data_IF_253622292512
#
_entry.id   IF_253622292512
#
_cell.length_a   1.000
_cell.length_b   1.000
_cell.length_c   1.000
_cell.angle_alpha   90.00
_cell.angle_beta   90.00
_cell.angle_gamma   90.00
#
_symmetry.space_group_name_H-M   'P 1'
#
loop_
_entity.id
_entity.type
_entity.pdbx_description
1 polymer ?
#
# COMPACT_ATOMS: atom_id res chain seq x y z
N UNK A 1 -19.29 -8.50 -11.92
CA UNK A 1 -17.88 -8.99 -11.21
C UNK A 1 -17.84 -8.42 -10.19
N UNK A 2 -17.06 -8.86 -9.25
CA UNK A 2 -16.90 -8.11 -7.46
C UNK A 2 -17.10 -6.98 -7.48
N UNK A 3 -16.08 -6.29 -8.27
CA UNK A 3 -16.12 -4.91 -8.19
C UNK A 3 -16.18 -3.88 -9.31
N UNK A 4 -17.62 -4.51 -10.21
CA UNK A 4 -18.02 -3.70 -10.95
C UNK A 4 -18.50 -2.58 -10.66
N UNK A 5 -19.01 -1.47 -11.61
CA UNK A 5 -19.14 -0.41 -11.22
C UNK A 5 -18.48 0.64 -10.30
N UNK A 6 -16.98 0.23 -9.73
CA UNK A 6 -16.62 1.20 -9.35
C UNK A 6 -16.15 2.76 -9.49
N UNK A 7 -16.35 3.30 -9.11
CA UNK A 7 -16.73 5.25 -9.39
C UNK A 7 -15.24 5.02 -9.97
N UNK A 8 -13.91 4.71 -9.42
CA UNK A 8 -12.85 5.65 -9.86
C UNK A 8 -11.80 4.70 -10.41
N UNK A 9 -12.39 3.39 -10.70
CA UNK A 9 -11.54 2.33 -12.01
C UNK A 9 -12.58 1.67 -12.16
N UNK A 10 -11.81 1.50 -13.64
CA UNK A 10 -12.55 0.12 -14.51
C UNK A 10 -11.27 -0.85 -14.87
N UNK A 11 -11.98 -1.74 -14.86
CA UNK A 11 -11.09 -3.27 -15.27
C UNK A 11 -10.30 -4.12 -13.83
N UNK A 12 -11.34 -4.03 -12.74
CA UNK A 12 -11.20 -5.20 -11.93
C UNK A 12 -11.29 -6.51 -12.27
N UNK A 13 -10.25 -7.37 -11.85
CA UNK A 13 -10.41 -9.08 -12.78
C UNK A 13 -11.59 -9.63 -11.60
N UNK A 14 -12.18 -10.36 -12.49
CA UNK A 14 -13.49 -10.92 -12.02
C UNK A 14 -12.35 -12.54 -11.49
N UNK A 15 -11.22 -12.79 -11.03
CA UNK A 15 -11.10 -13.64 -10.48
C UNK A 15 -9.76 -13.54 -9.46
N UNK A 16 -10.31 -13.74 -8.54
CA UNK A 16 -9.35 -13.53 -7.20
C UNK A 16 -8.88 -14.89 -6.13
N UNK A 17 -7.44 -14.96 -6.12
CA UNK A 17 -7.02 -16.16 -5.22
C UNK A 17 -7.10 -15.83 -4.26
N UNK A 18 -7.26 -14.43 -3.47
CA UNK A 18 -7.31 -13.79 -2.44
C UNK A 18 -8.55 -12.36 -2.04
N UNK A 19 -9.11 -12.59 -1.53
CA UNK A 19 -9.91 -11.16 -1.01
C UNK A 19 -9.84 -11.21 0.60
N UNK A 20 -9.42 -10.19 0.97
CA UNK A 20 -9.81 -9.51 2.59
C UNK A 20 -10.81 -8.85 2.85
N UNK A 21 -11.52 -8.75 3.75
CA UNK A 21 -12.63 -8.75 4.65
C UNK A 21 -12.06 -8.06 6.02
N UNK A 22 -12.13 -6.80 5.68
CA UNK A 22 -11.17 -5.85 7.08
C UNK A 22 -12.44 -5.30 7.37
N UNK A 23 -12.23 -4.99 9.01
CA UNK A 23 -13.13 -4.45 9.63
C UNK A 23 -13.06 -3.34 9.95
N UNK A 24 -11.38 -2.60 9.47
CA UNK A 24 -11.51 -1.36 9.44
C UNK A 24 -10.57 -0.39 10.70
N UNK A 25 -10.01 -1.59 11.40
CA UNK A 25 -9.37 -1.74 12.75
C UNK A 25 -9.62 -0.32 13.49
N UNK A 26 -8.41 0.44 13.52
CA UNK A 26 -8.18 1.95 14.13
C UNK A 26 -9.27 2.65 13.38
N UNK A 27 -10.34 2.61 12.40
CA UNK A 27 -11.18 3.37 11.86
C UNK A 27 -12.46 2.87 12.03
N UNK A 28 -12.93 2.82 13.49
CA UNK A 28 -14.08 2.02 13.97
C UNK A 28 -14.71 2.41 14.84
N UNK A 29 -15.79 2.24 15.28
CA UNK A 29 -16.76 2.91 16.97
C UNK A 29 -16.01 1.99 18.24
N UNK A 30 -15.36 0.48 17.28
CA UNK A 30 -15.15 -0.63 18.24
C UNK A 30 -13.86 -0.58 18.73
N UNK A 31 -13.03 0.25 18.31
CA UNK A 31 -11.43 0.36 18.80
C UNK A 31 -11.43 0.65 20.24
N UNK A 32 -10.71 -0.49 20.88
CA UNK A 32 -11.21 -0.84 22.37
C UNK A 32 -9.54 -0.40 23.21
N UNK A 33 -8.50 0.75 21.98
CA UNK A 33 -7.90 1.65 22.41
C UNK A 33 -8.25 2.99 22.79
N UNK A 34 -8.91 3.23 22.74
CA UNK A 34 -10.01 4.43 23.39
C UNK A 34 -9.97 5.24 24.93
N UNK A 35 -8.31 4.64 25.08
CA UNK A 35 -8.28 5.69 26.42
C UNK A 35 -7.58 7.13 26.22
N UNK A 36 -8.10 7.93 27.02
CA UNK A 36 -8.05 9.32 26.98
C UNK A 36 -6.88 9.90 26.72
N UNK A 37 -6.05 8.53 26.04
CA UNK A 37 -4.80 9.25 25.55
C UNK A 37 -3.99 7.53 24.60
N UNK A 38 -4.68 7.88 23.49
CA UNK A 38 -4.50 6.57 22.45
C UNK A 38 -2.99 6.63 21.93
N UNK A 39 -1.98 6.24 22.48
CA UNK A 39 -0.50 5.85 21.74
C UNK A 39 -0.43 5.69 20.37
N UNK A 40 -1.69 5.75 19.89
CA UNK A 40 -2.04 4.97 18.35
C UNK A 40 -3.29 5.46 17.79
N UNK A 41 -3.36 6.73 17.90
CA UNK A 41 -4.43 7.66 16.72
C UNK A 41 -5.54 7.27 16.72
N UNK A 42 -6.40 6.69 16.66
CA UNK A 42 -8.02 6.65 16.66
C UNK A 42 -9.05 6.84 17.81
N UNK A 43 -9.52 7.77 17.85
CA UNK A 43 -11.04 7.91 18.77
C UNK A 43 -11.80 7.45 18.41
N UNK A 44 -12.75 6.61 19.10
CA UNK A 44 -14.33 6.11 18.44
C UNK A 44 -14.96 6.89 17.67
N UNK A 45 -14.64 8.68 18.31
CA UNK A 45 -15.39 9.77 17.90
C UNK A 45 -15.61 10.55 16.37
N UNK A 46 -14.21 9.94 16.04
CA UNK A 46 -13.39 10.05 14.76
C UNK A 46 -13.88 8.85 13.23
N UNK A 47 -13.54 7.59 14.24
CA UNK A 47 -14.00 6.58 13.59
C UNK A 47 -14.78 7.09 11.97
N UNK A 48 -14.40 6.63 10.62
CA UNK A 48 -15.70 7.29 9.70
C UNK A 48 -15.56 5.73 8.44
N UNK A 49 -14.99 5.04 9.05
CA UNK A 49 -14.65 3.20 8.22
C UNK A 49 -14.47 3.81 6.44
N UNK A 50 -14.30 5.18 6.08
CA UNK A 50 -14.23 5.48 4.52
C UNK A 50 -12.73 5.71 4.58
N UNK A 51 -11.64 5.89 5.58
CA UNK A 51 -10.27 6.12 5.58
C UNK A 51 -8.76 5.62 4.44
N UNK A 52 -9.31 3.90 4.24
CA UNK A 52 -8.56 3.21 4.07
C UNK A 52 -9.28 2.40 2.44
N UNK A 53 -10.36 2.79 2.49
CA UNK A 53 -11.06 3.01 1.32
C UNK A 53 -10.92 4.58 -0.14
N UNK A 54 -10.90 5.48 0.84
CA UNK A 54 -10.33 6.63 0.14
C UNK A 54 -8.88 6.80 -0.41
N UNK A 55 -8.12 6.27 0.27
CA UNK A 55 -7.00 6.24 -0.34
C UNK A 55 -6.45 5.40 -1.71
N UNK A 56 -7.41 4.53 -1.41
CA UNK A 56 -6.86 3.20 -2.48
C UNK A 56 -7.63 4.63 -3.80
N UNK A 57 -8.75 4.84 -3.55
CA UNK A 57 -9.68 5.25 -4.42
C UNK A 57 -8.46 6.70 -5.05
N UNK A 58 -8.42 7.42 -4.10
CA UNK A 58 -7.55 8.36 -4.90
C UNK A 58 -6.17 7.93 -5.46
N UNK A 59 -5.15 7.06 -5.24
CA UNK A 59 -4.21 6.57 -6.08
C UNK A 59 -4.94 5.98 -7.61
N UNK A 60 -6.31 5.62 -7.60
CA UNK A 60 -6.64 5.24 -8.91
C UNK A 60 -6.87 6.36 -9.70
N UNK A 61 -7.32 7.53 -8.72
CA UNK A 61 -7.82 8.24 -9.35
C UNK A 61 -6.08 9.69 -9.90
N UNK A 62 -5.18 9.28 -9.67
CA UNK A 62 -3.92 9.76 -9.75
C UNK A 62 -3.42 9.15 -11.10
N UNK A 63 -4.44 7.94 -11.08
CA UNK A 63 -4.21 6.82 -12.71
C UNK A 63 -2.85 5.85 -12.42
N UNK A 64 -2.83 5.80 -10.76
CA UNK A 64 -1.77 4.25 -10.44
C UNK A 64 -2.81 3.03 -10.65
N UNK A 65 -2.12 2.30 -10.21
CA UNK A 65 -2.99 0.66 -9.21
C UNK A 65 -3.37 1.14 -8.28
N UNK A 66 -3.66 0.62 -7.67
CA UNK A 66 -4.47 0.31 -6.53
C UNK A 66 -5.84 -1.06 -6.13
N UNK A 67 -5.68 -1.16 -4.87
CA UNK A 67 -6.51 -2.15 -4.43
C UNK A 67 -8.03 -1.81 -4.58
N UNK A 68 -8.95 -2.72 -5.27
CA UNK A 68 -10.41 -2.59 -5.14
C UNK A 68 -10.96 -3.37 -4.18
N UNK A 69 -12.14 -2.15 -3.68
CA UNK A 69 -12.82 -2.59 -2.17
C UNK A 69 -14.54 -2.45 -2.34
N UNK A 70 -14.91 -2.68 -1.71
CA UNK A 70 -16.19 -1.99 -2.00
C UNK A 70 -16.78 -2.36 -0.08
N UNK A 71 -17.76 -1.53 0.47
CA UNK A 71 -18.55 -1.74 1.67
C UNK A 71 -19.31 -3.23 1.54
N UNK A 72 -19.63 -3.69 2.57
CA UNK A 72 -20.15 -5.41 2.66
C UNK A 72 -20.94 -5.47 3.97
N UNK A 73 -22.31 -5.67 4.11
CA UNK A 73 -22.65 -5.69 5.48
C UNK A 73 -22.18 -7.10 5.32
N UNK A 74 -21.53 -7.68 7.00
CA UNK A 74 -21.56 -8.94 7.13
C UNK A 74 -22.61 -9.93 7.77
N UNK A 75 -23.02 -11.00 7.40
CA UNK A 75 -23.58 -11.89 8.49
C UNK A 75 -22.84 -13.54 8.10
N UNK A 76 -23.19 -13.70 9.54
CA UNK A 76 -22.65 -15.42 9.72
C UNK A 76 -23.38 -16.43 9.72
N UNK A 77 -24.40 -17.27 9.52
CA UNK A 77 -25.49 -18.10 9.79
C UNK A 77 -26.02 -17.29 9.97
N UNK A 78 -26.42 -15.92 9.13
CA UNK A 78 -27.73 -15.24 9.24
C UNK A 78 -27.83 -14.11 10.48
N UNK A 79 -26.55 -13.90 11.45
CA UNK A 79 -26.00 -13.34 12.25
C UNK A 79 -25.45 -12.20 11.70
N UNK A 80 -26.08 -10.60 12.09
CA UNK A 80 -25.07 -9.47 11.69
C UNK A 80 -24.05 -9.52 12.59
N UNK A 81 -22.81 -9.04 12.20
CA UNK A 81 -21.59 -9.38 12.33
C UNK A 81 -20.88 -8.46 12.50
N UNK A 82 -21.44 -6.72 11.37
CA UNK A 82 -21.42 -5.37 11.01
C UNK A 82 -20.40 -5.17 9.52
N UNK A 83 -20.39 -3.92 9.64
CA UNK A 83 -20.19 -3.10 8.30
C UNK A 83 -17.87 -3.52 7.86
N UNK A 84 -18.31 -4.05 6.86
CA UNK A 84 -16.94 -4.23 6.74
C UNK A 84 -16.56 -3.64 5.10
N UNK A 85 -15.15 -3.60 4.93
CA UNK A 85 -14.78 -3.61 3.30
C UNK A 85 -14.09 -5.28 3.39
N UNK A 86 -14.75 -4.98 1.71
CA UNK A 86 -14.14 -6.29 0.89
C UNK A 86 -12.98 -6.02 -0.06
N UNK A 87 -11.92 -6.28 -0.16
CA UNK A 87 -11.36 -5.55 -0.97
C UNK A 87 -10.15 -7.10 -1.63
N UNK A 88 -9.31 -6.63 -2.25
CA UNK A 88 -8.40 -7.30 -3.12
C UNK A 88 -6.95 -7.47 -1.89
N UNK A 89 -6.50 -8.26 -1.84
CA UNK A 89 -5.18 -8.55 -1.15
C UNK A 89 -4.23 -8.39 -2.15
N UNK A 90 -3.36 -7.09 -1.86
CA UNK A 90 -1.84 -7.20 -2.85
C UNK A 90 -1.06 -8.24 -2.54
N UNK A 91 -0.98 -9.61 -3.70
CA UNK A 91 0.22 -10.04 -3.22
C UNK A 91 0.45 -10.08 -4.78
N UNK A 92 1.85 -11.63 -4.87
CA UNK A 92 2.56 -11.92 -6.69
C UNK A 92 0.81 -12.19 -7.32
N UNK A 93 -0.13 -12.77 -6.74
CA UNK A 93 -1.14 -12.91 -8.01
C UNK A 93 -1.89 -11.82 -8.11
N UNK A 94 -2.43 -11.14 -7.38
CA UNK A 94 -2.44 -9.46 -8.00
C UNK A 94 -1.81 -8.74 -8.60
N UNK A 95 -0.54 -8.54 -8.52
CA UNK A 95 0.50 -8.47 -9.94
C UNK A 95 0.37 -9.25 -11.17
N UNK A 96 0.05 -10.42 -10.82
CA UNK A 96 -0.09 -11.28 -12.10
C UNK A 96 -1.40 -11.02 -12.92
N UNK A 97 -2.38 -10.34 -12.25
CA UNK A 97 -3.90 -10.28 -12.62
C UNK A 97 -3.95 -8.79 -13.40
N UNK A 98 -2.97 -7.84 -13.04
CA UNK A 98 -3.08 -6.46 -13.56
C UNK A 98 -2.06 -6.95 -14.19
N UNK A 99 -0.74 -7.22 -14.54
CA UNK A 99 0.30 -6.94 -14.98
C UNK A 99 0.90 -7.61 -16.00
N UNK A 100 -0.06 -8.54 -15.96
CA UNK A 100 0.37 -10.17 -16.54
C UNK A 100 1.46 -10.62 -16.29
N UNK A 101 1.45 -12.03 -17.03
CA UNK A 101 2.93 -12.99 -16.50
C UNK A 101 1.90 -13.70 -15.47
N UNK A 102 2.79 -14.60 -14.65
CA UNK A 102 2.67 -15.60 -13.92
C UNK A 102 3.11 -14.90 -12.21
N UNK A 103 2.06 -15.44 -11.20
CA UNK A 103 2.91 -15.04 -9.71
C UNK A 103 4.12 -14.89 -9.18
N UNK A 104 4.51 -16.22 -10.27
CA UNK A 104 6.37 -16.77 -9.95
C UNK A 104 7.67 -15.44 -10.53
N UNK A 105 6.69 -14.96 -11.54
CA UNK A 105 7.44 -13.76 -11.79
C UNK A 105 7.45 -12.43 -11.04
N UNK A 106 6.83 -12.51 -9.76
CA UNK A 106 6.73 -11.08 -9.06
C UNK A 106 7.18 -11.36 -7.63
N UNK A 107 7.69 -10.07 -6.98
CA UNK A 107 7.79 -10.37 -5.77
C UNK A 107 7.26 -9.58 -5.30
N UNK A 108 6.74 -9.99 -3.53
CA UNK A 108 5.55 -8.71 -2.87
C UNK A 108 6.61 -8.52 -1.62
N UNK A 109 6.10 -7.38 -1.12
CA UNK A 109 6.44 -7.00 0.65
C UNK A 109 5.74 -6.37 1.06
N UNK A 110 5.69 -6.15 2.47
CA UNK A 110 4.54 -5.48 3.50
C UNK A 110 5.65 -5.05 4.57
N UNK A 111 5.44 -3.85 3.92
CA UNK A 111 6.88 -2.90 4.48
C UNK A 111 8.09 -3.88 4.99
N UNK A 112 9.37 -3.45 5.49
CA UNK A 112 10.74 -3.65 4.91
C UNK A 112 10.68 -4.91 6.49
N UNK A 113 10.04 -5.75 6.97
CA UNK A 113 9.55 -6.55 8.47
C UNK A 113 9.87 -7.38 7.70
N UNK A 114 11.16 -8.16 7.76
CA UNK A 114 11.65 -9.46 7.37
C UNK A 114 10.65 -10.87 8.27
N UNK A 115 10.34 -10.24 9.38
CA UNK A 115 9.55 -11.56 9.98
C UNK A 115 8.01 -11.75 9.29
N UNK A 116 7.49 -10.50 8.75
CA UNK A 116 5.75 -11.18 7.96
C UNK A 116 5.50 -11.02 6.88
N UNK A 117 6.74 -11.09 5.89
CA UNK A 117 6.85 -11.24 4.74
C UNK A 117 7.09 -12.83 4.26
N UNK A 118 6.16 -13.62 4.44
CA UNK A 118 5.94 -14.87 3.82
C UNK A 118 5.51 -14.35 2.75
N UNK A 119 6.34 -14.42 1.02
CA UNK A 119 5.64 -14.96 -0.47
C UNK A 119 4.90 -15.93 0.18
N UNK A 120 3.34 -15.67 -0.55
CA UNK A 120 2.56 -16.90 -0.51
C UNK A 120 3.16 -18.34 -1.47
N UNK A 121 4.15 -18.06 -2.17
CA UNK A 121 4.41 -19.08 -2.64
C UNK A 121 6.20 -19.42 -2.31
N UNK A 122 6.43 -19.09 -1.25
CA UNK A 122 7.31 -20.13 -0.82
C UNK A 122 8.81 -19.54 -1.12
N UNK A 123 8.77 -18.42 -1.27
CA UNK A 123 9.83 -17.54 -1.64
C UNK A 123 10.72 -16.65 -1.41
N UNK A 124 10.60 -16.87 0.19
CA UNK A 124 10.85 -15.74 1.66
C UNK A 124 12.56 -15.05 1.37
N UNK A 125 12.99 -15.69 0.44
CA UNK A 125 15.11 -15.49 0.68
C UNK A 125 14.87 -14.66 -0.38
N UNK A 126 13.90 -14.66 -1.90
CA UNK A 126 14.76 -13.67 -2.81
C UNK A 126 14.52 -12.19 -2.95
N UNK A 127 13.16 -11.83 -2.42
CA UNK A 127 12.90 -10.50 -2.32
C UNK A 127 13.71 -9.12 -1.72
N UNK A 128 14.54 -9.85 -0.63
CA UNK A 128 15.09 -9.46 -0.27
C UNK A 128 16.40 -9.09 -1.08
N UNK A 129 16.87 -9.61 -1.68
CA UNK A 129 17.66 -9.40 -3.42
C UNK A 129 17.46 -8.45 -3.47
N UNK A 130 15.80 -7.99 -4.09
CA UNK A 130 15.67 -7.27 -5.27
C UNK A 130 15.18 -6.03 -4.29
N UNK A 131 15.37 -6.16 -3.28
CA UNK A 131 14.19 -4.91 -2.36
C UNK A 131 15.84 -4.44 -2.15
N UNK A 132 17.21 -5.05 -2.10
CA UNK A 132 18.70 -4.49 -1.75
C UNK A 132 19.21 -3.39 -2.90
N UNK A 133 18.59 -4.12 -4.13
CA UNK A 133 18.81 -3.94 -5.69
C UNK A 133 18.57 -2.70 -5.63
N UNK A 134 16.97 -2.35 -5.13
CA UNK A 134 15.99 -1.78 -5.30
C UNK A 134 16.87 -0.15 -4.81
N UNK A 135 17.26 -0.49 -3.59
CA UNK A 135 18.04 0.50 -2.62
C UNK A 135 19.20 0.82 -3.24
N UNK A 136 20.59 -0.28 -3.63
CA UNK A 136 21.23 0.21 -4.34
C UNK A 136 21.15 1.36 -5.45
N UNK A 137 20.58 1.19 -6.02
CA UNK A 137 20.21 1.53 -7.55
C UNK A 137 19.50 3.11 -7.11
N UNK A 138 18.79 3.06 -6.15
CA UNK A 138 18.41 4.87 -5.73
C UNK A 138 19.50 5.65 -4.65
N UNK A 139 20.51 4.69 -4.14
CA UNK A 139 21.84 5.39 -3.85
C UNK A 139 23.06 5.64 -4.55
N UNK A 140 22.80 4.86 -5.63
CA UNK A 140 23.98 5.23 -7.18
C UNK A 140 23.74 6.48 -7.23
N UNK A 141 24.35 6.88 -8.54
CA UNK A 141 24.56 8.23 -8.82
C UNK A 141 23.89 7.97 -10.52
N UNK A 142 23.13 6.75 -11.00
CA UNK A 142 22.62 6.36 -12.20
C UNK A 142 20.82 6.36 -12.17
N UNK A 143 20.78 7.53 -12.38
CA UNK A 143 19.00 7.67 -12.69
C UNK A 143 18.29 7.16 -13.05
N UNK A 144 18.88 6.30 -14.42
CA UNK A 144 18.29 5.77 -15.25
C UNK A 144 18.41 3.99 -15.13
N UNK A 145 19.06 4.24 -14.59
CA UNK A 145 19.48 2.26 -13.70
C UNK A 145 18.39 2.03 -12.22
N UNK A 146 18.04 3.21 -11.66
CA UNK A 146 17.09 2.84 -10.27
C UNK A 146 15.61 3.14 -11.38
N UNK A 147 15.45 4.02 -12.42
CA UNK A 147 13.94 4.05 -13.07
C UNK A 147 13.86 2.58 -13.78
N UNK A 148 14.64 1.97 -14.41
CA UNK A 148 14.78 0.12 -14.51
C UNK A 148 14.25 -0.86 -13.69
N UNK A 149 13.89 -0.33 -12.03
CA UNK A 149 13.69 -1.06 -11.47
C UNK A 149 12.42 -0.62 -10.25
N UNK A 150 12.62 0.69 -10.20
CA UNK A 150 11.44 1.25 -9.84
C UNK A 150 10.45 1.94 -10.72
N UNK A 151 8.96 1.90 -10.30
CA UNK A 151 7.77 2.71 -11.03
C UNK A 151 8.22 4.12 -10.30
N UNK A 152 9.05 4.88 -10.72
CA UNK A 152 9.29 6.53 -10.21
C UNK A 152 8.11 7.33 -9.64
N UNK A 153 6.82 7.06 -10.98
CA UNK A 153 5.81 7.86 -10.87
C UNK A 153 4.64 7.59 -9.88
N UNK A 154 4.80 6.24 -10.08
CA UNK A 154 3.72 5.44 -9.15
C UNK A 154 4.67 5.71 -7.37
N UNK A 155 5.91 6.13 -7.25
CA UNK A 155 6.41 5.97 -5.86
C UNK A 155 6.57 7.19 -5.61
N UNK A 156 6.38 8.67 -6.45
CA UNK A 156 5.66 9.71 -6.40
C UNK A 156 4.84 10.28 -5.80
N UNK A 157 3.74 9.70 -6.63
CA UNK A 157 2.10 9.66 -6.63
C UNK A 157 1.55 9.41 -5.20
N UNK A 158 2.57 8.07 -4.69
CA UNK A 158 2.27 7.23 -3.72
C UNK A 158 2.48 8.09 -1.92
N UNK A 159 3.99 8.68 -2.70
CA UNK A 159 4.31 9.75 -1.28
C UNK A 159 3.21 11.01 -1.75
N UNK A 160 3.29 11.75 -2.13
CA UNK A 160 2.57 12.93 -2.73
C UNK A 160 1.12 12.26 -1.68
N UNK A 161 0.64 11.41 -2.42
CA UNK A 161 -0.96 10.77 -1.66
C UNK A 161 -0.77 10.30 0.14
N UNK A 162 -0.11 9.82 0.30
CA UNK A 162 0.65 9.79 2.06
C UNK A 162 0.65 11.28 2.53
N UNK A 163 1.53 12.10 2.01
CA UNK A 163 1.64 13.19 2.38
C UNK A 163 0.76 14.33 2.80
N UNK A 164 -0.05 14.39 1.92
CA UNK A 164 -1.67 14.82 1.79
C UNK A 164 -2.78 14.59 2.74
N UNK A 165 -2.96 13.16 2.80
CA UNK A 165 -3.62 12.21 3.89
C UNK A 165 -3.08 12.56 5.16
N UNK A 166 -1.96 13.15 5.47
CA UNK A 166 -1.13 13.00 6.74
C UNK A 166 -1.65 11.59 7.59
N UNK A 167 -0.44 10.88 6.68
CA UNK A 167 -0.26 9.60 7.55
C UNK A 167 0.79 9.35 8.45
N UNK A 168 0.46 10.05 9.48
CA UNK A 168 1.69 10.37 10.84
C UNK A 168 2.03 9.17 11.80
N UNK A 169 1.17 8.56 12.41
CA UNK A 169 1.05 7.31 13.07
C UNK A 169 1.98 6.17 12.83
N UNK A 170 1.13 5.47 12.01
CA UNK A 170 1.95 4.37 11.75
C UNK A 170 2.05 4.07 10.83
N UNK A 171 2.52 4.69 9.58
CA UNK A 171 2.88 4.58 8.24
C UNK A 171 4.36 4.90 8.91
N UNK A 172 5.69 4.25 8.55
CA UNK A 172 6.81 3.49 9.08
C UNK A 172 7.45 3.21 8.53
N UNK A 173 8.84 3.36 8.23
CA UNK A 173 9.60 2.50 7.64
C UNK A 173 9.62 0.92 7.42
N UNK A 174 9.10 0.71 8.44
CA UNK A 174 8.94 -0.73 8.51
C UNK A 174 7.43 -1.73 8.30
N UNK A 175 6.23 -0.96 8.10
CA UNK A 175 5.57 -0.87 8.26
C UNK A 175 4.29 -0.02 7.49
N UNK A 176 3.12 -0.56 7.05
CA UNK A 176 1.88 -0.06 6.72
C UNK A 176 2.04 0.74 5.34
N UNK A 177 2.87 0.09 4.57
CA UNK A 177 3.24 -0.03 3.18
C UNK A 177 3.22 -0.89 2.31
N UNK A 178 2.81 -1.39 1.21
CA UNK A 178 3.04 -2.98 0.58
C UNK A 178 3.70 -2.13 -1.03
N UNK A 179 4.70 -2.95 -1.52
CA UNK A 179 5.01 -3.15 -2.45
C UNK A 179 5.16 -4.41 -3.05
N UNK A 180 5.19 -4.26 -4.17
CA UNK A 180 6.05 -5.48 -5.13
C UNK A 180 5.84 -5.21 -6.65
N UNK A 181 6.62 -6.00 -7.36
CA UNK A 181 7.24 -5.84 -8.72
C UNK A 181 8.03 -7.16 -9.08
N UNK A 182 9.00 -7.66 -10.50
CA UNK A 182 9.26 -8.11 -11.33
C UNK A 182 10.18 -8.50 -10.55
N UNK A 183 10.47 -9.88 -10.56
CA UNK A 183 11.94 -10.51 -10.29
C UNK A 183 12.77 -10.62 -10.80
N UNK A 184 12.73 -10.16 -12.15
CA UNK A 184 14.24 -9.21 -13.14
C UNK A 184 13.46 -8.29 -13.56
N UNK A 185 14.59 -7.82 -13.90
CA UNK A 185 13.73 -5.50 -14.84
C UNK A 185 13.36 -6.16 -15.74
N UNK A 186 11.80 -5.14 -15.71
CA UNK A 186 11.19 -5.64 -16.72
C UNK A 186 10.22 -3.62 -16.43
N UNK A 187 10.22 -3.39 -17.71
CA UNK A 187 9.33 -2.01 -17.61
C UNK A 187 8.20 -2.29 -16.72
N UNK A 188 7.80 -1.11 -15.91
CA UNK A 188 7.00 -1.10 -15.03
C UNK A 188 7.58 -0.54 -13.45
N UNK A 189 8.89 -1.55 -13.62
CA UNK A 189 9.50 -1.66 -12.11
C UNK A 189 8.99 -1.44 -11.02
N UNK A 190 8.99 -1.70 -9.71
CA UNK A 190 8.19 -2.22 -8.80
C UNK A 190 7.51 -0.52 -8.22
N UNK A 191 6.05 -1.38 -7.52
CA UNK A 191 4.91 -0.50 -7.41
C UNK A 191 4.74 -0.14 -5.97
N UNK A 192 4.14 0.94 -5.38
CA UNK A 192 3.72 1.05 -3.94
C UNK A 192 2.11 1.53 -3.80
N UNK A 193 1.75 0.42 -2.80
CA UNK A 193 0.21 0.75 -2.36
C UNK A 193 0.03 1.20 -1.36
N UNK A 194 -1.24 2.27 -1.08
CA UNK A 194 -1.61 2.15 0.04
C UNK A 194 -2.24 1.01 0.97
N UNK A 195 -1.76 0.70 2.42
CA UNK A 195 -2.23 0.04 3.29
C UNK A 195 -2.18 0.33 4.32
N UNK A 196 -3.48 -0.20 5.09
CA UNK A 196 -3.44 0.02 6.50
C UNK A 196 -3.82 1.16 6.76
N UNK A 197 -4.64 2.35 6.10
CA UNK A 197 -4.49 3.82 6.43
C UNK A 197 -5.48 4.28 7.05
N UNK A 198 -6.01 3.40 8.06
CA UNK A 198 -7.00 3.78 8.97
C UNK A 198 -6.96 5.30 9.85
N UNK A 199 -5.77 5.57 9.92
CA UNK A 199 -5.50 6.82 10.72
C UNK A 199 -5.19 8.07 10.26
N UNK A 200 -5.65 8.49 8.85
CA UNK A 200 -4.81 9.20 8.27
C UNK A 200 -6.05 10.46 8.70
N UNK A 201 -5.93 12.00 7.97
CA UNK A 201 -6.38 13.19 8.41
C UNK A 201 -7.00 13.46 9.59
N UNK A 202 -5.95 12.47 10.82
CA UNK A 202 -6.79 13.11 12.30
C UNK A 202 -6.10 13.89 13.11
N UNK A 203 -5.11 14.27 11.98
CA UNK A 203 -3.93 15.50 12.45
C UNK A 203 -3.38 16.67 11.43
N UNK A 204 -4.41 17.84 11.34
CA UNK A 204 -4.24 18.69 10.39
C UNK A 204 -3.00 19.23 11.03
N UNK A 205 -2.15 19.43 11.62
CA UNK A 205 -1.29 20.07 12.25
C UNK A 205 -0.10 18.97 12.70
N UNK A 206 -0.17 17.44 11.76
CA UNK A 206 1.09 16.84 11.80
C UNK A 206 1.89 16.48 10.47
N UNK A 207 3.07 16.91 10.77
CA UNK A 207 4.34 16.72 9.47
C UNK A 207 4.63 15.23 9.57
N UNK A 208 4.77 15.47 8.22
CA UNK A 208 5.31 13.32 7.88
C UNK A 208 6.41 13.70 7.05
N UNK A 209 6.35 15.19 6.44
CA UNK A 209 7.52 15.50 5.29
C UNK A 209 8.57 14.96 5.77
N UNK A 210 9.09 14.55 6.96
CA UNK A 210 10.41 13.93 7.14
C UNK A 210 10.43 11.99 7.58
N UNK A 211 9.29 11.54 7.17
CA UNK A 211 9.25 10.40 7.13
C UNK A 211 10.08 9.64 6.23
N UNK A 212 10.69 8.87 6.39
CA UNK A 212 11.18 7.63 5.89
C UNK A 212 11.18 6.49 5.22
N UNK A 213 9.75 6.63 4.43
CA UNK A 213 9.06 5.58 3.84
C UNK A 213 9.32 5.86 2.56
N UNK A 214 8.80 4.41 1.65
CA UNK A 214 9.02 3.38 2.60
C UNK A 214 10.95 2.98 2.61
N UNK A 215 10.98 2.42 3.45
CA UNK A 215 12.54 2.11 4.31
C UNK A 215 13.56 3.19 4.17
N UNK A 216 13.28 4.37 3.37
CA UNK A 216 14.34 5.19 3.17
C UNK A 216 14.48 5.04 1.27
N UNK A 217 13.51 4.60 0.83
CA UNK A 217 14.10 4.46 -0.52
C UNK A 217 13.48 6.06 -1.50
N UNK A 218 12.52 6.68 -0.69
CA UNK A 218 12.28 7.70 -1.52
C UNK A 218 13.23 8.94 -1.11
N UNK A 219 13.86 8.54 0.07
CA UNK A 219 15.10 9.86 0.67
C UNK A 219 16.51 9.63 -0.07
N UNK A 220 16.52 8.54 -0.34
CA UNK A 220 17.85 8.17 -1.06
C UNK A 220 17.20 8.76 -2.58
N UNK A 221 16.69 8.11 -3.60
CA UNK A 221 16.36 9.15 -4.58
C UNK A 221 16.09 10.86 -4.70
N UNK A 222 15.77 11.55 -3.87
CA UNK A 222 15.70 12.64 -3.86
C UNK A 222 16.94 13.10 -3.13
N UNK A 223 17.81 12.27 -2.79
CA UNK A 223 19.12 13.03 -2.38
C UNK A 223 20.72 12.69 -3.31
N UNK A 224 20.42 11.89 -3.71
CA UNK A 224 21.19 11.66 -4.84
C UNK A 224 21.07 11.66 -5.98
N UNK A 225 19.73 11.88 -6.74
CA UNK A 225 19.18 11.91 -7.89
C UNK A 225 19.00 13.66 -8.18
N UNK A 226 19.22 14.56 -9.40
CA UNK A 226 18.67 15.62 -9.48
C UNK A 226 17.67 15.65 -10.73
N UNK A 227 17.79 14.81 -11.27
CA UNK A 227 16.53 14.39 -11.97
C UNK A 227 14.99 13.87 -11.51
N UNK A 228 15.47 13.33 -10.41
CA UNK A 228 14.27 13.51 -9.60
C UNK A 228 13.63 14.16 -8.56
N UNK A 229 14.19 15.53 -8.54
CA UNK A 229 14.33 16.27 -7.71
C UNK A 229 13.14 17.66 -8.35
N UNK A 230 13.29 17.76 -9.73
CA UNK A 230 13.10 18.70 -11.03
C UNK A 230 11.22 18.61 -11.23
#
# INVERSE_FOLDING_TARGET
PLFDGHPYSSGATDEFRRLMLRSGSHDTFFWLGDTANPPSGGRKSDATYLRNRWINDMQFIMGQEALHGRFAQLFINGVYHGHYQIMEYPNEDFHASYLGGESEDYHFTNGANREKTGSDHGNGDTWWANWAELKSRARGDDYAAAAEVIDLENLIDYMLLSYYAGNTWDWNPNQNWMAGGPKAPRAGGWKFYSWDCDIIFQDVSGNNLNKTVPDGLFADLVRNHEEFRV
#
